data_IF_426361201532
#
_entry.id   IF_426361201532
#
_cell.length_a   1.000
_cell.length_b   1.000
_cell.length_c   1.000
_cell.angle_alpha   90.00
_cell.angle_beta   90.00
_cell.angle_gamma   90.00
#
_symmetry.space_group_name_H-M   'P 1'
#
loop_
_entity.id
_entity.type
_entity.pdbx_description
1 polymer ?
#
# COMPACT_ATOMS: atom_id res chain seq x y z
N UNK A 1 -50.37 10.51 -8.84
CA UNK A 1 -49.66 9.93 -9.94
C UNK A 1 -48.05 10.36 -9.55
N UNK A 2 -47.54 9.51 -8.57
CA UNK A 2 -46.98 10.00 -6.91
C UNK A 2 -45.87 8.48 -7.82
N UNK A 3 -44.86 8.83 -8.18
CA UNK A 3 -43.10 7.75 -8.15
C UNK A 3 -42.82 7.90 -7.04
N UNK A 4 -42.56 6.46 -6.34
CA UNK A 4 -42.04 7.09 -5.10
C UNK A 4 -40.35 7.00 -5.05
N UNK A 5 -39.59 7.97 -4.17
CA UNK A 5 -38.28 8.16 -4.05
C UNK A 5 -38.32 6.64 -4.08
N UNK A 6 -36.98 6.22 -5.18
CA UNK A 6 -36.00 5.07 -4.73
C UNK A 6 -35.06 5.94 -3.72
N UNK A 7 -35.14 5.45 -2.62
CA UNK A 7 -33.72 5.77 -1.54
C UNK A 7 -32.99 5.10 -2.27
N UNK A 8 -31.63 5.23 -2.08
CA UNK A 8 -30.45 4.32 -2.45
C UNK A 8 -30.17 4.65 -0.71
N UNK A 9 -30.95 3.48 -0.27
CA UNK A 9 -30.23 3.45 1.34
C UNK A 9 -29.42 2.16 1.21
N UNK A 10 -28.27 2.51 0.47
CA UNK A 10 -26.67 1.56 1.28
C UNK A 10 -25.63 2.57 2.30
N UNK A 11 -26.25 2.38 3.04
CA UNK A 11 -25.71 1.41 3.78
C UNK A 11 -24.92 0.03 3.24
N UNK A 12 -23.89 0.99 3.25
CA UNK A 12 -22.52 0.26 3.40
C UNK A 12 -21.68 1.11 3.87
N UNK A 13 -22.13 1.21 5.25
CA UNK A 13 -20.60 1.14 6.19
C UNK A 13 -19.76 -0.38 5.89
N UNK A 14 -18.70 0.36 5.48
CA UNK A 14 -18.03 -0.80 5.41
C UNK A 14 -17.23 -0.64 6.79
N UNK A 15 -18.08 -1.44 7.85
CA UNK A 15 -17.28 -1.21 9.44
C UNK A 15 -16.35 -2.64 8.62
N UNK A 16 -14.99 -1.62 8.48
CA UNK A 16 -13.77 -2.74 8.84
C UNK A 16 -13.68 -2.50 10.27
N UNK A 17 -13.91 -4.27 10.80
CA UNK A 17 -13.66 -4.80 11.78
C UNK A 17 -11.88 -5.02 12.10
N UNK A 18 -11.11 -3.59 12.77
CA UNK A 18 -10.20 -3.99 12.93
C UNK A 18 -10.18 -5.14 14.05
N UNK A 19 -10.01 -6.48 13.55
CA UNK A 19 -9.88 -7.40 14.26
C UNK A 19 -8.44 -7.35 14.01
N UNK A 20 -7.05 -7.00 14.59
CA UNK A 20 -5.92 -7.28 14.95
C UNK A 20 -6.12 -9.01 15.36
N UNK A 21 -6.23 -10.38 14.82
CA UNK A 21 -6.15 -11.17 15.36
C UNK A 21 -4.82 -11.81 14.97
N UNK A 22 -3.67 -12.77 16.56
CA UNK A 22 -2.32 -12.78 16.33
C UNK A 22 -2.10 -13.95 15.30
N UNK A 23 -3.19 -14.35 14.69
CA UNK A 23 -3.35 -15.51 13.98
C UNK A 23 -2.80 -15.80 12.30
N UNK A 24 -1.78 -14.75 12.20
CA UNK A 24 -1.06 -15.03 10.99
C UNK A 24 -0.26 -16.14 10.65
N UNK A 25 0.27 -16.73 11.00
CA UNK A 25 0.90 -18.32 10.37
C UNK A 25 0.08 -19.14 10.06
N UNK A 26 -1.17 -19.45 11.58
CA UNK A 26 -1.96 -20.86 11.08
C UNK A 26 -2.51 -20.51 9.49
N UNK A 27 -3.57 -19.03 9.50
CA UNK A 27 -4.09 -18.67 8.10
C UNK A 27 -3.13 -19.12 7.26
N UNK A 28 -1.75 -18.44 7.27
CA UNK A 28 -1.11 -18.61 6.15
C UNK A 28 -0.68 -20.24 5.28
N UNK A 29 -0.74 -21.19 6.90
CA UNK A 29 -0.63 -22.58 6.78
C UNK A 29 -2.03 -23.32 6.22
N UNK A 30 -2.96 -22.67 6.15
CA UNK A 30 -4.25 -23.35 5.69
C UNK A 30 -4.01 -22.82 4.35
N UNK A 31 -3.24 -21.80 4.08
CA UNK A 31 -3.63 -21.15 2.67
C UNK A 31 -2.62 -21.56 1.30
N UNK A 32 -1.50 -21.39 2.33
CA UNK A 32 -0.24 -22.12 1.21
C UNK A 32 -0.37 -23.45 1.32
N UNK A 33 0.00 -24.13 -0.63
CA UNK A 33 0.11 -25.22 -0.34
C UNK A 33 1.42 -26.19 0.19
N UNK A 34 1.29 -27.34 0.62
CA UNK A 34 2.49 -28.25 1.37
C UNK A 34 3.85 -28.44 0.93
N UNK A 35 3.78 -28.12 -0.83
CA UNK A 35 5.25 -27.56 -1.10
C UNK A 35 5.77 -26.74 -0.81
N UNK A 36 5.16 -25.56 -0.23
CA UNK A 36 5.63 -24.13 0.11
C UNK A 36 6.00 -24.04 1.17
N UNK A 37 5.47 -24.95 2.30
CA UNK A 37 5.42 -24.88 3.84
C UNK A 37 6.52 -24.63 4.45
N UNK A 38 8.33 -25.01 3.81
CA UNK A 38 9.65 -24.32 4.15
C UNK A 38 9.54 -22.77 4.18
N UNK A 39 8.88 -22.33 3.35
CA UNK A 39 8.88 -20.94 2.82
C UNK A 39 8.13 -19.97 3.30
N UNK A 40 7.24 -20.37 4.10
CA UNK A 40 5.83 -19.62 5.24
C UNK A 40 6.23 -17.84 5.35
N UNK A 41 7.48 -18.11 5.89
CA UNK A 41 8.28 -16.53 5.86
C UNK A 41 7.92 -15.88 4.98
N UNK A 42 7.86 -15.93 4.01
CA UNK A 42 7.90 -15.27 2.50
C UNK A 42 6.66 -15.16 2.41
N UNK A 43 5.44 -15.38 3.11
CA UNK A 43 4.21 -14.81 3.37
C UNK A 43 3.51 -13.86 4.53
N UNK A 44 4.89 -13.52 5.48
CA UNK A 44 4.64 -12.86 6.57
C UNK A 44 4.26 -11.54 5.97
N UNK A 45 3.13 -10.74 6.41
CA UNK A 45 3.26 -9.72 6.27
C UNK A 45 3.92 -9.01 6.68
N UNK A 46 4.46 -8.79 8.41
CA UNK A 46 5.08 -8.27 8.90
C UNK A 46 6.66 -8.32 8.28
N UNK A 47 6.82 -9.80 7.47
CA UNK A 47 8.13 -9.56 7.06
C UNK A 47 8.34 -8.62 5.36
N UNK A 48 7.01 -8.35 4.79
CA UNK A 48 6.91 -7.69 3.80
C UNK A 48 6.83 -6.54 3.88
N UNK A 49 6.39 -5.89 5.09
CA UNK A 49 6.65 -4.35 5.67
C UNK A 49 7.90 -3.58 5.76
N UNK A 50 9.27 -4.61 5.20
CA UNK A 50 10.37 -4.22 5.49
C UNK A 50 11.13 -4.06 4.36
N UNK A 51 11.45 -3.46 4.21
CA UNK A 51 12.61 -3.70 3.05
C UNK A 51 14.01 -3.98 3.01
N UNK A 52 13.74 -4.41 2.09
CA UNK A 52 15.61 -6.05 2.23
C UNK A 52 16.50 -4.79 2.43
N UNK A 53 17.59 -5.53 2.63
CA UNK A 53 19.04 -4.27 2.57
C UNK A 53 19.20 -4.07 1.08
N UNK A 54 19.83 -3.20 1.15
CA UNK A 54 20.31 -2.08 -0.21
C UNK A 54 21.77 -3.80 -0.50
N UNK A 55 21.90 -3.84 -1.73
CA UNK A 55 22.75 -5.45 -2.31
C UNK A 55 23.50 -4.14 -3.32
N UNK A 56 25.19 -4.77 -4.36
CA UNK A 56 25.46 -4.74 -5.14
C UNK A 56 24.50 -4.71 -6.78
N UNK A 57 23.05 -5.12 -6.65
CA UNK A 57 22.38 -5.51 -7.83
C UNK A 57 21.14 -5.00 -7.57
N UNK A 58 21.76 -3.29 -7.01
CA UNK A 58 20.17 -2.65 -6.46
C UNK A 58 19.50 -1.80 -8.08
N UNK A 59 18.67 -1.42 -8.51
CA UNK A 59 17.49 -1.57 -10.08
C UNK A 59 18.48 0.00 -10.12
N UNK A 60 19.39 -0.15 -10.71
CA UNK A 60 19.77 1.48 -11.72
C UNK A 60 19.10 2.00 -12.78
N UNK A 61 18.61 2.84 -12.70
CA UNK A 61 17.76 3.62 -13.73
C UNK A 61 18.65 4.54 -14.87
N UNK A 62 19.00 3.74 -15.81
CA UNK A 62 19.80 4.64 -16.72
C UNK A 62 18.45 5.64 -17.94
N UNK A 63 19.48 6.40 -17.15
CA UNK A 63 18.82 7.98 -18.23
C UNK A 63 19.52 7.66 -19.83
N UNK A 64 19.06 8.45 -20.53
CA UNK A 64 18.96 8.23 -22.48
C UNK A 64 18.59 9.63 -22.67
N UNK A 65 19.28 10.78 -22.76
CA UNK A 65 19.03 11.78 -22.91
C UNK A 65 19.06 12.90 -21.79
N UNK A 66 17.52 13.66 -21.68
CA UNK A 66 17.83 15.29 -21.15
C UNK A 66 17.24 14.42 -19.84
N UNK A 67 17.29 15.36 -18.52
CA UNK A 67 16.83 15.16 -17.28
C UNK A 67 14.99 15.21 -17.76
N UNK A 68 14.71 14.48 -17.08
CA UNK A 68 12.90 14.10 -16.78
C UNK A 68 12.66 15.60 -16.70
N UNK A 69 11.31 16.14 -17.04
CA UNK A 69 10.84 17.72 -16.69
C UNK A 69 10.11 17.67 -15.46
N UNK A 70 9.84 18.61 -14.65
CA UNK A 70 9.47 18.87 -13.57
C UNK A 70 7.86 18.58 -13.94
N UNK A 71 6.98 18.03 -13.60
CA UNK A 71 5.42 17.86 -13.64
C UNK A 71 4.57 18.69 -12.97
N UNK A 72 3.49 19.20 -13.40
CA UNK A 72 2.60 19.68 -12.03
C UNK A 72 2.57 18.47 -11.22
N UNK A 73 1.46 18.98 -10.10
CA UNK A 73 0.78 17.62 -9.47
C UNK A 73 -0.26 17.88 -10.21
N UNK A 74 -1.38 16.72 -9.82
CA UNK A 74 -2.61 17.23 -10.08
C UNK A 74 -3.66 17.51 -8.87
N UNK A 75 -4.44 18.03 -9.22
CA UNK A 75 -5.47 18.28 -8.21
C UNK A 75 -6.74 17.09 -7.95
N UNK A 76 -6.21 16.91 -6.30
CA UNK A 76 -7.05 15.88 -6.08
C UNK A 76 -8.07 16.11 -5.28
N UNK A 77 -9.53 15.30 -4.64
CA UNK A 77 -10.50 15.67 -3.80
C UNK A 77 -9.82 15.59 -2.81
N UNK A 78 -10.56 16.23 -1.80
CA UNK A 78 -10.51 16.21 -0.12
C UNK A 78 -10.26 14.71 0.13
N UNK A 79 -11.02 13.51 0.02
CA UNK A 79 -10.91 12.18 -0.07
C UNK A 79 -9.97 11.73 -0.04
N UNK A 80 -9.12 12.10 -1.47
CA UNK A 80 -7.94 11.28 -2.47
C UNK A 80 -6.92 11.87 -1.88
N UNK A 81 -6.82 13.23 -1.19
CA UNK A 81 -5.63 13.80 -0.47
C UNK A 81 -5.17 13.28 0.78
N UNK A 82 -6.27 12.71 1.58
CA UNK A 82 -6.62 12.57 2.75
C UNK A 82 -5.75 11.15 3.13
N UNK A 83 -6.74 10.20 2.23
CA UNK A 83 -6.47 8.82 1.44
C UNK A 83 -4.71 8.28 1.28
N UNK A 84 -4.03 9.31 0.57
CA UNK A 84 -2.92 9.50 -0.15
C UNK A 84 -2.26 10.02 1.32
N UNK A 85 -2.50 11.03 1.41
CA UNK A 85 -1.42 11.69 3.20
C UNK A 85 -1.30 10.31 4.14
N UNK A 86 -2.44 9.48 4.56
CA UNK A 86 -2.01 8.03 5.24
C UNK A 86 -1.30 7.61 4.73
N UNK A 87 -1.32 6.86 3.59
CA UNK A 87 -0.62 6.26 2.54
C UNK A 87 0.73 6.44 2.49
N UNK A 88 1.03 8.05 2.21
CA UNK A 88 2.86 8.26 2.28
C UNK A 88 2.95 7.95 3.93
N UNK A 89 1.96 8.49 4.72
CA UNK A 89 2.43 8.13 6.36
C UNK A 89 3.27 7.18 6.67
N UNK A 90 2.54 6.07 6.28
CA UNK A 90 2.57 4.46 6.61
C UNK A 90 3.91 4.40 5.94
N UNK A 91 4.05 4.49 4.54
CA UNK A 91 5.36 4.35 3.95
C UNK A 91 6.42 4.63 3.91
N UNK A 92 6.22 6.13 4.72
CA UNK A 92 7.23 6.51 5.06
C UNK A 92 7.62 6.10 6.48
N UNK A 93 7.01 5.57 7.51
CA UNK A 93 7.22 5.06 8.49
C UNK A 93 7.67 3.18 8.69
N UNK A 94 7.36 2.78 7.48
CA UNK A 94 8.12 1.32 6.74
C UNK A 94 9.44 2.10 5.89
N UNK A 95 9.87 2.84 5.56
CA UNK A 95 10.78 3.20 4.87
C UNK A 95 11.07 3.01 3.75
N UNK A 96 9.58 2.82 3.08
CA UNK A 96 9.62 2.21 1.88
C UNK A 96 9.83 3.63 0.96
N UNK A 97 9.10 4.93 1.09
CA UNK A 97 9.73 6.03 0.68
C UNK A 97 10.52 6.92 1.72
N UNK A 98 11.22 8.03 1.05
CA UNK A 98 11.79 8.90 1.71
C UNK A 98 11.57 9.96 0.98
N UNK A 99 11.31 11.61 2.14
CA UNK A 99 11.67 12.40 1.51
C UNK A 99 13.01 12.80 1.41
N UNK A 100 12.69 13.46 -0.06
CA UNK A 100 14.13 14.16 -1.12
C UNK A 100 13.61 15.32 -1.01
N UNK A 101 14.60 16.23 -1.11
CA UNK A 101 14.73 17.61 -1.12
C UNK A 101 14.91 18.15 -2.66
N UNK A 102 13.57 18.79 -2.89
CA UNK A 102 13.80 18.55 -4.47
C UNK A 102 14.97 19.90 -5.05
N UNK A 103 15.18 20.43 -3.88
CA UNK A 103 15.89 21.69 -4.11
C UNK A 103 17.54 21.68 -3.50
N UNK A 104 18.13 20.86 -2.85
CA UNK A 104 19.50 20.93 -2.75
C UNK A 104 20.40 19.92 -3.93
#
# INVERSE_FOLDING_TARGET
MDLPTLSFHASLEEQWDEEEEPEEIETVLKVVPPAYHKYLDVFSKVKSEKLSPHRACDHHIKLEGLLPPVGVIYSLSKNESETLQAYISENVEKGFIRSTCPFC
#
